data_IF_106432838328
#
_entry.id   IF_106432838328
#
_cell.length_a   1.000
_cell.length_b   1.000
_cell.length_c   1.000
_cell.angle_alpha   90.00
_cell.angle_beta   90.00
_cell.angle_gamma   90.00
#
_symmetry.space_group_name_H-M   'P 1'
#
loop_
_entity.id
_entity.type
_entity.pdbx_description
1 polymer ?
#
# COMPACT_ATOMS: atom_id res chain seq x y z
N UNK A 1 -6.00 -1.09 15.66
CA UNK A 1 -4.83 -2.21 15.76
C UNK A 1 -5.13 -3.26 14.38
N UNK A 2 -3.28 -3.08 13.91
CA UNK A 2 -3.45 -4.05 12.49
C UNK A 2 -3.30 -5.73 12.75
N UNK A 3 -3.82 -6.07 12.70
CA UNK A 3 -4.69 -7.84 12.69
C UNK A 3 -3.63 -8.36 11.32
N UNK A 4 -3.32 -8.09 10.11
CA UNK A 4 -3.16 -8.62 9.31
C UNK A 4 -1.45 -8.50 8.44
N UNK A 5 -1.35 -7.06 8.72
CA UNK A 5 0.35 -6.85 8.78
C UNK A 5 0.81 -5.79 7.53
N UNK A 6 -0.37 -6.07 6.71
CA UNK A 6 -0.75 -5.00 5.83
C UNK A 6 -0.34 -3.76 5.42
N UNK A 7 -0.99 -2.69 6.81
CA UNK A 7 -0.73 -1.12 6.94
C UNK A 7 0.59 -1.49 7.79
N UNK A 8 1.18 -2.30 8.81
CA UNK A 8 2.39 -1.98 8.89
C UNK A 8 3.70 -2.34 8.42
N UNK A 9 3.40 -3.82 7.22
CA UNK A 9 4.24 -3.64 5.82
C UNK A 9 4.21 -2.19 5.38
N UNK A 10 3.42 -1.90 4.77
CA UNK A 10 3.04 -0.38 3.80
C UNK A 10 4.02 0.52 4.37
N UNK A 11 3.17 1.31 5.81
CA UNK A 11 3.97 2.08 6.78
C UNK A 11 5.25 1.88 6.56
N UNK A 12 6.15 1.15 6.98
CA UNK A 12 7.59 0.55 7.15
C UNK A 12 8.20 0.98 5.46
N UNK A 13 7.66 0.81 4.86
CA UNK A 13 8.52 1.12 3.58
C UNK A 13 8.16 2.32 3.23
N UNK A 14 7.56 3.46 3.51
CA UNK A 14 7.30 4.50 3.34
C UNK A 14 8.57 5.38 4.09
N UNK A 15 7.97 4.91 5.52
CA UNK A 15 8.41 5.67 6.26
C UNK A 15 9.19 5.01 7.65
N UNK A 16 9.13 3.65 7.36
CA UNK A 16 10.02 2.71 8.70
C UNK A 16 11.53 3.39 8.63
N UNK A 17 11.66 3.40 10.54
CA UNK A 17 12.76 3.33 11.09
C UNK A 17 13.75 2.43 10.32
N UNK A 18 15.12 2.91 10.70
CA UNK A 18 16.23 2.39 10.16
C UNK A 18 16.65 0.21 11.39
N UNK A 19 15.94 -0.21 10.76
CA UNK A 19 16.70 -1.91 11.69
C UNK A 19 17.58 -2.82 11.05
N UNK A 20 18.60 -2.48 11.41
CA UNK A 20 19.70 -3.07 11.31
C UNK A 20 19.95 -4.82 11.82
N UNK A 21 20.36 -5.35 10.75
CA UNK A 21 19.83 -7.25 10.83
C UNK A 21 18.29 -7.87 10.07
N UNK A 22 17.78 -7.05 9.88
CA UNK A 22 16.39 -7.46 9.21
C UNK A 22 16.54 -8.37 8.65
N UNK A 23 15.84 -9.66 8.98
CA UNK A 23 15.38 -10.72 7.83
C UNK A 23 14.03 -11.39 7.91
N UNK A 24 13.77 -12.20 6.99
CA UNK A 24 12.70 -13.46 7.32
C UNK A 24 13.52 -14.54 7.02
N UNK A 25 13.68 -15.32 8.28
CA UNK A 25 13.97 -16.52 8.68
C UNK A 25 15.28 -16.72 7.70
N UNK A 26 15.92 -15.51 7.69
CA UNK A 26 17.73 -15.33 6.93
C UNK A 26 17.62 -14.51 5.89
N UNK A 27 16.40 -14.77 5.19
CA UNK A 27 15.88 -14.43 3.77
C UNK A 27 15.81 -12.74 3.54
N UNK A 28 16.47 -12.18 2.49
CA UNK A 28 16.74 -11.07 2.46
C UNK A 28 17.91 -10.12 4.11
N UNK A 29 18.64 -10.67 4.28
CA UNK A 29 19.59 -10.28 5.61
C UNK A 29 19.60 -8.86 5.08
N UNK A 30 19.55 -7.70 5.90
CA UNK A 30 20.26 -6.47 5.50
C UNK A 30 19.66 -5.53 6.35
N UNK A 31 19.54 -4.21 6.28
CA UNK A 31 19.29 -3.32 6.96
C UNK A 31 17.74 -2.61 5.84
N UNK A 32 16.91 -3.08 6.75
CA UNK A 32 15.36 -2.28 6.47
C UNK A 32 15.16 -1.15 6.84
N UNK A 33 14.74 -0.02 5.88
CA UNK A 33 13.84 1.52 6.18
C UNK A 33 12.97 1.47 5.46
N UNK A 34 12.50 2.75 5.53
CA UNK A 34 11.24 3.30 4.96
C UNK A 34 12.24 4.25 3.25
N UNK A 35 11.51 4.80 2.86
CA UNK A 35 12.31 5.69 1.66
C UNK A 35 13.03 7.41 2.67
N UNK A 36 12.01 7.81 3.15
CA UNK A 36 11.80 8.94 3.74
C UNK A 36 11.92 8.91 4.97
N UNK A 37 12.86 8.47 6.18
CA UNK A 37 13.61 8.12 7.97
C UNK A 37 12.48 9.52 8.42
N UNK A 38 13.30 10.87 8.02
CA UNK A 38 12.43 11.83 8.70
C UNK A 38 10.89 12.53 9.28
N UNK A 39 10.34 11.55 8.26
CA UNK A 39 8.48 11.98 7.74
C UNK A 39 8.05 11.77 9.00
N UNK A 40 7.25 12.15 9.06
CA UNK A 40 6.16 11.88 10.61
C UNK A 40 5.19 10.50 9.57
N UNK A 41 4.39 9.73 10.72
CA UNK A 41 3.43 8.61 10.39
C UNK A 41 1.39 8.87 11.24
N UNK A 42 0.71 9.13 10.51
CA UNK A 42 -0.30 9.12 11.17
C UNK A 42 -0.83 8.15 9.71
N UNK A 43 -1.55 7.33 10.62
CA UNK A 43 -2.76 6.09 10.65
C UNK A 43 -4.14 5.87 10.13
N UNK A 44 -4.59 6.16 9.52
CA UNK A 44 -6.39 6.45 9.14
C UNK A 44 -6.54 4.86 8.91
N UNK A 45 -7.25 4.03 9.52
CA UNK A 45 -7.62 2.97 9.66
C UNK A 45 -8.86 2.53 8.98
N UNK A 46 -8.72 2.55 7.58
CA UNK A 46 -10.01 2.47 7.12
C UNK A 46 -10.91 0.92 6.41
N UNK A 47 -9.95 -0.04 6.71
CA UNK A 47 -10.15 -1.16 6.39
C UNK A 47 -10.38 -2.25 7.60
N UNK A 48 -11.55 -2.99 7.74
CA UNK A 48 -11.34 -4.20 9.03
C UNK A 48 -10.99 -5.44 8.51
N UNK A 49 -10.60 -6.31 9.65
CA UNK A 49 -10.76 -7.67 9.08
C UNK A 49 -11.81 -8.25 10.18
N UNK A 50 -12.87 -8.68 9.80
CA UNK A 50 -14.00 -9.39 10.24
C UNK A 50 -14.20 -10.75 9.06
N UNK A 51 -13.28 -11.68 9.07
CA UNK A 51 -13.40 -12.69 8.67
C UNK A 51 -13.07 -12.83 6.81
N UNK A 52 -13.34 -11.39 6.48
CA UNK A 52 -12.82 -10.91 5.35
C UNK A 52 -11.97 -9.72 5.32
N UNK A 53 -10.94 -9.20 4.19
CA UNK A 53 -10.70 -7.49 4.73
C UNK A 53 -11.47 -6.83 3.81
N UNK A 54 -12.36 -5.61 4.10
CA UNK A 54 -13.75 -4.93 3.59
C UNK A 54 -13.32 -3.45 4.04
N UNK A 55 -12.93 -2.70 3.15
CA UNK A 55 -12.79 -1.32 3.28
C UNK A 55 -14.50 -0.62 3.31
N UNK A 56 -15.66 -0.10 4.04
CA UNK A 56 -16.23 0.61 3.71
C UNK A 56 -15.79 1.72 3.69
N UNK A 57 -16.97 2.37 2.17
CA UNK A 57 -16.97 3.51 1.98
C UNK A 57 -16.89 4.47 2.57
N UNK A 58 -17.74 4.62 3.29
CA UNK A 58 -17.76 6.10 4.49
C UNK A 58 -16.79 5.66 5.00
N UNK A 59 -16.10 4.74 5.78
CA UNK A 59 -14.74 4.92 6.39
C UNK A 59 -13.57 5.28 5.46
N UNK A 60 -13.58 5.13 4.18
CA UNK A 60 -12.72 5.18 3.48
C UNK A 60 -13.15 7.03 3.50
N UNK A 61 -13.92 7.80 2.81
CA UNK A 61 -14.32 8.81 3.00
C UNK A 61 -13.72 9.76 4.45
N UNK A 62 -14.29 9.07 5.69
CA UNK A 62 -13.97 9.43 6.83
C UNK A 62 -12.22 9.71 6.93
N UNK A 63 -11.45 8.68 6.58
CA UNK A 63 -10.23 8.58 6.68
C UNK A 63 -9.70 9.71 5.63
N UNK A 64 -10.10 9.56 4.57
CA UNK A 64 -9.22 11.32 3.47
C UNK A 64 -10.30 12.45 4.41
N UNK A 65 -11.44 12.53 4.88
CA UNK A 65 -11.24 14.06 5.51
C UNK A 65 -10.52 14.32 6.99
N UNK A 66 -10.56 13.23 7.69
CA UNK A 66 -9.74 13.29 8.79
C UNK A 66 -8.15 13.29 8.68
N UNK A 67 -7.47 13.03 7.42
CA UNK A 67 -6.31 13.44 6.82
C UNK A 67 -6.08 14.58 6.62
N UNK A 68 -7.15 14.91 5.58
CA UNK A 68 -6.97 16.96 5.13
C UNK A 68 -7.20 17.33 6.61
N UNK A 69 -8.17 17.32 7.03
CA UNK A 69 -8.17 17.83 8.52
C UNK A 69 -6.81 18.22 9.48
N UNK A 70 -6.32 16.89 9.46
CA UNK A 70 -5.06 16.86 10.44
C UNK A 70 -3.82 17.41 9.44
N UNK A 71 -3.83 17.97 8.20
CA UNK A 71 -2.92 18.72 7.62
C UNK A 71 -1.63 18.04 6.81
N UNK A 72 -2.21 16.78 6.59
CA UNK A 72 -1.28 16.12 6.03
C UNK A 72 -0.09 15.92 5.11
N UNK A 73 0.79 15.77 4.81
CA UNK A 73 1.23 16.11 3.41
C UNK A 73 1.00 15.46 2.31
N UNK A 74 0.94 14.20 2.16
CA UNK A 74 1.00 13.57 1.22
C UNK A 74 -0.04 12.16 1.79
N UNK A 75 -0.64 11.55 1.13
CA UNK A 75 -1.56 10.56 0.79
C UNK A 75 -1.19 8.82 0.22
N UNK A 76 -0.67 8.43 1.35
CA UNK A 76 -0.61 6.03 0.61
C UNK A 76 -1.21 5.60 0.90
N UNK A 77 -2.04 5.30 -0.36
CA UNK A 77 -3.13 4.48 -0.66
C UNK A 77 -2.83 3.01 -0.72
N UNK A 78 -2.80 1.97 -0.36
CA UNK A 78 -2.53 0.65 -0.91
C UNK A 78 -3.85 -0.13 -0.71
N UNK A 79 -5.02 0.52 -1.20
CA UNK A 79 -5.87 -0.08 -1.36
C UNK A 79 -6.98 0.26 -3.13
N UNK A 80 -7.79 -0.64 -3.49
CA UNK A 80 -8.11 -0.53 -4.73
C UNK A 80 -9.67 -1.03 -5.14
N UNK A 81 -10.04 -1.59 -5.91
CA UNK A 81 -11.27 -1.92 -6.02
C UNK A 81 -11.86 -2.03 -7.52
N UNK A 82 -12.78 -2.76 -8.56
CA UNK A 82 -12.86 -2.74 -9.44
C UNK A 82 -13.08 -1.08 -10.02
N UNK A 83 -13.07 -0.78 -11.50
CA UNK A 83 -13.08 0.34 -12.34
C UNK A 83 -14.21 1.11 -11.95
N UNK A 84 -13.92 2.38 -11.27
CA UNK A 84 -15.54 3.11 -10.54
C UNK A 84 -15.45 4.40 -11.89
N UNK A 85 -16.52 4.98 -11.71
CA UNK A 85 -16.81 5.98 -12.28
C UNK A 85 -16.94 7.11 -11.56
N UNK A 86 -16.25 8.78 -11.89
CA UNK A 86 -15.26 9.65 -10.99
C UNK A 86 -16.57 9.99 -10.00
N UNK A 87 -17.51 10.34 -9.82
CA UNK A 87 -18.56 10.59 -9.40
C UNK A 87 -19.04 9.69 -8.49
N UNK A 88 -18.36 8.57 -8.26
CA UNK A 88 -19.22 7.36 -7.29
C UNK A 88 -17.69 6.47 -6.56
N UNK A 89 -16.76 6.74 -7.56
CA UNK A 89 -15.86 5.79 -6.73
C UNK A 89 -15.02 6.86 -5.56
N UNK A 90 -14.89 6.58 -3.94
CA UNK A 90 -14.95 7.25 -2.92
C UNK A 90 -13.69 7.24 -3.24
N UNK A 91 -12.81 6.43 -3.69
CA UNK A 91 -11.26 6.99 -3.65
C UNK A 91 -10.71 7.94 -4.41
N UNK A 92 -11.94 8.41 -5.75
CA UNK A 92 -12.06 9.46 -6.50
C UNK A 92 -11.90 10.47 -5.88
N UNK A 93 -13.35 10.55 -5.34
CA UNK A 93 -13.67 11.46 -4.73
C UNK A 93 -13.34 12.39 -3.05
N UNK A 94 -12.50 11.48 -2.69
CA UNK A 94 -11.49 11.51 -1.50
C UNK A 94 -9.90 12.10 -1.84
N UNK A 95 -9.89 11.65 -2.58
CA UNK A 95 -8.18 12.18 -3.40
C UNK A 95 -8.58 13.16 -4.09
N UNK A 96 -9.84 13.81 -4.85
CA UNK A 96 -10.09 15.19 -5.47
C UNK A 96 -10.06 16.13 -4.73
N UNK A 97 -11.01 15.68 -3.31
CA UNK A 97 -10.73 16.16 -2.42
C UNK A 97 -8.85 17.03 -1.82
N UNK A 98 -8.48 15.91 -1.21
CA UNK A 98 -6.87 16.07 -0.97
C UNK A 98 -6.46 16.94 -1.83
N UNK A 99 -6.54 16.95 -3.55
CA UNK A 99 -6.17 17.44 -4.63
C UNK A 99 -6.39 19.24 -4.18
N UNK A 100 -7.41 19.38 -3.56
CA UNK A 100 -7.50 20.51 -3.52
C UNK A 100 -7.34 21.45 -2.22
N UNK A 101 -6.34 20.60 -1.46
CA UNK A 101 -6.25 21.00 -0.31
C UNK A 101 -4.68 20.84 -0.76
N UNK A 102 -3.58 20.22 -1.68
CA UNK A 102 -2.61 20.33 -2.55
C UNK A 102 -1.57 18.95 -1.65
N UNK A 103 -2.92 18.56 -1.20
CA UNK A 103 -2.50 17.04 -0.67
C UNK A 103 -2.50 15.32 -1.98
N UNK A 104 -1.14 15.32 -2.10
CA UNK A 104 -1.47 14.48 -3.42
C UNK A 104 -1.05 12.80 -2.55
N UNK A 105 -2.00 12.31 -3.23
CA UNK A 105 -2.71 10.41 -2.93
C UNK A 105 -2.05 9.49 -4.21
N UNK A 106 -0.86 9.03 -3.51
CA UNK A 106 -0.31 7.94 -4.65
C UNK A 106 -1.44 6.49 -4.11
N UNK A 107 -1.78 5.99 -5.10
CA UNK A 107 -2.62 4.86 -4.92
C UNK A 107 -1.98 3.87 -5.92
N UNK A 108 -2.01 2.06 -5.43
CA UNK A 108 -1.71 1.05 -6.09
C UNK A 108 -2.45 0.78 -7.28
N UNK A 109 -2.03 0.62 -8.35
CA UNK A 109 -2.64 0.01 -9.51
C UNK A 109 -3.91 -1.31 -9.00
N UNK A 110 -3.70 -1.98 -8.25
CA UNK A 110 -4.08 -3.28 -7.98
C UNK A 110 -3.33 -4.87 -8.58
N UNK A 111 -3.84 -5.59 -8.31
CA UNK A 111 -3.05 -6.90 -8.62
C UNK A 111 -3.67 -7.57 -9.68
N UNK A 112 -5.47 -7.08 -10.08
CA UNK A 112 -6.20 -7.69 -10.84
C UNK A 112 -5.96 -7.73 -12.42
N UNK A 113 -4.68 -8.02 -12.57
CA UNK A 113 -4.46 -8.07 -14.31
C UNK A 113 -4.92 -9.03 -14.84
N UNK A 114 -4.70 -9.18 -16.39
CA UNK A 114 -4.92 -9.76 -17.37
C UNK A 114 -5.86 -9.49 -18.38
N UNK A 115 -7.05 -8.51 -18.09
CA UNK A 115 -8.11 -7.99 -18.98
C UNK A 115 -7.92 -6.41 -18.99
N UNK A 116 -8.01 -6.14 -20.15
CA UNK A 116 -8.23 -4.72 -20.62
C UNK A 116 -9.24 -3.84 -19.25
N UNK A 117 -8.86 -2.46 -19.09
CA UNK A 117 -10.49 -1.87 -18.54
C UNK A 117 -10.48 -2.99 -16.55
N UNK A 118 -9.35 -3.31 -16.73
CA UNK A 118 -10.05 -3.83 -14.82
C UNK A 118 -9.40 -3.13 -13.35
N UNK A 119 -8.33 -1.81 -14.03
CA UNK A 119 -7.30 -1.34 -13.41
C UNK A 119 -7.83 -0.09 -12.76
N UNK A 120 -8.18 -0.37 -11.10
CA UNK A 120 -8.73 0.63 -10.63
C UNK A 120 -8.11 2.44 -10.37
N UNK A 121 -8.16 3.29 -9.57
CA UNK A 121 -7.14 4.22 -9.41
C UNK A 121 -6.98 5.28 -10.26
N UNK A 122 -7.34 5.34 -11.76
CA UNK A 122 -7.15 5.58 -12.32
C UNK A 122 -7.17 7.24 -12.69
N UNK A 123 -8.02 7.96 -11.74
CA UNK A 123 -8.54 9.53 -11.84
C UNK A 123 -6.93 10.78 -11.95
N UNK A 124 -7.37 11.48 -12.76
CA UNK A 124 -6.46 12.21 -13.59
C UNK A 124 -4.97 12.58 -12.05
N UNK A 125 -5.86 13.10 -10.77
CA UNK A 125 -5.53 13.30 -9.68
C UNK A 125 -4.48 12.70 -9.27
N UNK A 126 -5.23 11.34 -9.05
CA UNK A 126 -3.89 10.11 -8.40
C UNK A 126 -2.96 9.89 -8.83
N UNK A 127 -1.34 9.34 -8.18
CA UNK A 127 -0.54 8.70 -8.49
C UNK A 127 -0.71 7.31 -8.73
N UNK A 128 -1.31 6.73 -9.92
CA UNK A 128 -1.44 5.61 -9.55
C UNK A 128 0.10 4.69 -9.88
N UNK A 129 0.62 3.65 -8.97
CA UNK A 129 1.94 2.83 -8.92
C UNK A 129 1.38 1.17 -9.52
N UNK A 130 2.21 0.87 -10.75
CA UNK A 130 2.22 -0.53 -10.52
C UNK A 130 3.60 -1.35 -10.11
N UNK A 131 3.86 -2.30 -10.13
CA UNK A 131 4.60 -2.82 -9.32
C UNK A 131 5.61 -3.37 -10.49
N UNK A 132 6.98 -3.19 -10.19
CA UNK A 132 8.18 -4.36 -11.16
C UNK A 132 8.68 -5.29 -10.36
N UNK A 133 9.81 -6.19 -10.65
CA UNK A 133 10.42 -6.80 -9.70
C UNK A 133 11.71 -6.15 -10.08
N UNK A 134 12.21 -5.94 -8.49
CA UNK A 134 13.66 -5.81 -8.40
C UNK A 134 14.44 -6.99 -8.60
N UNK A 135 15.97 -6.36 -9.26
CA UNK A 135 16.94 -7.04 -9.73
C UNK A 135 17.70 -8.58 -9.00
N UNK A 136 17.28 -7.80 -7.34
CA UNK A 136 17.42 -8.97 -6.26
C UNK A 136 16.27 -10.02 -6.35
N UNK A 137 16.67 -10.97 -6.57
CA UNK A 137 15.41 -12.38 -6.62
C UNK A 137 15.92 -12.96 -5.83
N UNK A 138 15.16 -13.94 -4.95
CA UNK A 138 15.32 -14.79 -4.16
C UNK A 138 15.05 -16.25 -4.89
N UNK A 139 15.77 -17.69 -4.42
CA UNK A 139 15.85 -18.47 -5.40
C UNK A 139 15.80 -19.63 -4.25
N UNK A 140 14.98 -20.90 -4.51
CA UNK A 140 14.84 -21.76 -3.68
C UNK A 140 15.72 -23.07 -4.63
N UNK A 141 16.68 -23.65 -4.23
CA UNK A 141 17.08 -24.76 -4.50
C UNK A 141 16.48 -26.13 -4.30
N UNK A 142 15.92 -26.75 -5.52
CA UNK A 142 15.26 -27.86 -5.17
C UNK A 142 16.55 -29.26 -5.83
N UNK A 143 16.96 -30.30 -5.01
CA UNK A 143 17.85 -31.03 -4.96
C UNK A 143 17.10 -32.54 -5.34
N UNK A 144 17.84 -33.88 -5.18
CA UNK A 144 17.22 -35.02 -5.50
C UNK A 144 15.85 -35.49 -4.41
N UNK A 145 15.14 -36.10 -5.12
CA UNK A 145 14.19 -36.33 -4.15
C UNK A 145 13.30 -35.29 -3.53
N UNK A 146 13.20 -34.07 -4.31
CA UNK A 146 12.35 -32.91 -4.11
C UNK A 146 12.72 -32.33 -2.55
N UNK A 147 13.78 -32.30 -1.98
CA UNK A 147 14.95 -31.98 -1.19
C UNK A 147 15.19 -30.13 -1.51
N UNK A 148 14.29 -29.66 -0.01
CA UNK A 148 14.99 -28.33 -0.40
C UNK A 148 16.24 -27.85 0.36
N UNK A 149 17.42 -27.59 -0.59
CA UNK A 149 18.91 -27.41 -0.02
C UNK A 149 18.62 -25.98 0.65
N UNK A 150 19.20 -26.24 2.12
CA UNK A 150 19.51 -24.52 2.54
C UNK A 150 20.95 -24.01 1.96
N UNK A 151 21.14 -23.27 1.75
CA UNK A 151 22.52 -22.23 1.55
C UNK A 151 22.75 -21.73 3.00
#
# INVERSE_FOLDING_TARGET
>A
MDTQGNDTHTASTVVGAQVKGASLYRIGKGTARGSVLSARLAIYKVCITEGADYCYEADMLAGFDDAINDGVDFISLSIGGPPGEYFKDVIFIGSDHAMGHEILTSAALDNNGGYPNTVPNVAPWILTVTATDRAKQYKTTIGPENRVLEK
#
